data_IF_427130794340
#
_entry.id   IF_427130794340
#
_cell.length_a   1.000
_cell.length_b   1.000
_cell.length_c   1.000
_cell.angle_alpha   90.00
_cell.angle_beta   90.00
_cell.angle_gamma   90.00
#
_symmetry.space_group_name_H-M   'P 1'
#
loop_
_entity.id
_entity.type
_entity.pdbx_description
1 polymer ?
#
# COMPACT_ATOMS: atom_id res chain seq x y z
N UNK A 1 36.40 -59.30 -12.93
CA UNK A 1 35.24 -58.72 -12.53
C UNK A 1 35.63 -57.14 -11.98
N UNK A 2 34.74 -56.18 -13.48
CA UNK A 2 35.03 -54.71 -13.45
C UNK A 2 36.09 -53.93 -12.64
N UNK A 3 36.68 -53.36 -13.51
CA UNK A 3 37.20 -51.80 -13.47
C UNK A 3 37.91 -51.50 -12.50
N UNK A 4 38.64 -50.22 -13.75
CA UNK A 4 39.59 -49.31 -13.79
C UNK A 4 39.40 -48.15 -12.96
N UNK A 5 40.04 -47.30 -12.17
CA UNK A 5 40.58 -45.97 -11.88
C UNK A 5 42.03 -45.81 -12.50
N UNK A 6 41.72 -44.58 -13.25
CA UNK A 6 42.89 -44.13 -13.80
C UNK A 6 43.17 -42.69 -13.22
N UNK A 7 44.41 -42.06 -13.53
CA UNK A 7 44.97 -41.70 -12.59
C UNK A 7 45.41 -40.07 -13.34
N UNK A 8 45.99 -39.08 -12.74
CA UNK A 8 46.11 -37.76 -12.67
C UNK A 8 47.05 -37.71 -13.27
N UNK A 9 47.40 -36.11 -14.20
CA UNK A 9 48.89 -35.82 -14.48
C UNK A 9 48.48 -34.53 -15.25
N UNK A 10 48.41 -33.04 -14.85
CA UNK A 10 49.29 -31.97 -14.95
C UNK A 10 49.91 -31.45 -16.20
N UNK A 11 50.08 -30.55 -16.70
CA UNK A 11 51.24 -29.79 -17.16
C UNK A 11 50.93 -28.52 -17.95
N UNK A 12 51.42 -27.56 -17.73
CA UNK A 12 50.93 -26.24 -17.93
C UNK A 12 51.33 -25.39 -19.18
N UNK A 13 51.40 -24.69 -19.40
CA UNK A 13 52.26 -23.85 -20.62
C UNK A 13 51.58 -22.31 -20.27
N UNK A 14 52.82 -21.37 -20.75
CA UNK A 14 53.17 -20.33 -20.16
C UNK A 14 53.73 -19.51 -21.44
N UNK A 15 53.45 -18.26 -21.82
CA UNK A 15 54.08 -17.29 -22.15
C UNK A 15 54.30 -17.04 -23.94
N UNK A 16 53.72 -15.54 -24.52
CA UNK A 16 54.80 -14.99 -25.06
C UNK A 16 53.74 -13.87 -26.56
N UNK A 17 52.72 -12.78 -26.28
CA UNK A 17 53.85 -11.50 -26.44
C UNK A 17 54.66 -11.37 -27.83
N UNK A 18 53.34 -9.92 -28.55
CA UNK A 18 53.48 -9.12 -29.25
C UNK A 18 51.87 -8.40 -30.20
N UNK A 19 52.03 -7.36 -29.51
CA UNK A 19 52.88 -5.92 -29.54
C UNK A 19 53.36 -5.25 -30.65
N UNK A 20 52.79 -3.98 -31.78
CA UNK A 20 52.95 -2.87 -32.18
C UNK A 20 51.69 -2.66 -32.58
N UNK A 21 51.24 -1.34 -32.07
CA UNK A 21 51.21 -0.11 -31.96
C UNK A 21 51.06 0.38 -33.73
N UNK A 22 50.35 2.08 -33.65
CA UNK A 22 50.27 3.12 -33.25
C UNK A 22 49.75 3.94 -33.85
N UNK A 23 48.93 5.44 -32.66
CA UNK A 23 49.02 6.88 -33.25
C UNK A 23 47.66 7.03 -34.00
N UNK A 24 46.86 8.04 -34.12
CA UNK A 24 46.39 9.50 -32.75
C UNK A 24 45.66 10.20 -33.48
N UNK A 25 44.63 10.47 -32.34
CA UNK A 25 44.18 12.44 -32.25
C UNK A 25 43.30 12.64 -33.40
N UNK A 26 42.61 13.25 -32.38
CA UNK A 26 41.22 14.65 -32.98
C UNK A 26 40.02 14.97 -31.90
N UNK A 27 40.65 15.87 -31.23
CA UNK A 27 39.90 16.57 -30.37
C UNK A 27 39.45 17.71 -31.35
N UNK A 28 37.56 18.35 -31.61
CA UNK A 28 37.56 19.56 -31.82
C UNK A 28 36.13 19.71 -31.16
N UNK A 29 36.21 20.74 -30.37
CA UNK A 29 34.66 21.18 -30.12
C UNK A 29 34.43 22.28 -31.28
N UNK A 30 33.42 22.81 -31.17
CA UNK A 30 32.95 24.08 -32.03
C UNK A 30 31.51 24.87 -31.29
N UNK A 31 31.64 25.90 -31.20
CA UNK A 31 30.78 26.90 -30.21
C UNK A 31 29.66 27.64 -31.28
N UNK A 32 28.60 27.81 -30.62
CA UNK A 32 27.90 28.93 -30.67
C UNK A 32 27.73 30.13 -31.75
N UNK A 33 26.81 30.16 -32.68
CA UNK A 33 26.16 31.49 -32.55
C UNK A 33 25.17 31.94 -33.78
N UNK A 34 23.91 32.41 -32.95
CA UNK A 34 23.44 33.68 -34.14
C UNK A 34 22.51 33.23 -35.45
N UNK A 35 21.46 34.07 -35.45
CA UNK A 35 20.46 34.26 -36.26
C UNK A 35 19.25 34.98 -36.14
N UNK A 36 19.21 36.28 -36.19
CA UNK A 36 17.88 37.04 -36.00
C UNK A 36 17.39 37.16 -37.64
N UNK A 37 15.91 37.26 -37.79
CA UNK A 37 15.21 38.26 -38.81
C UNK A 37 13.75 37.77 -39.21
N UNK A 38 12.84 37.92 -39.47
CA UNK A 38 11.71 38.83 -38.98
C UNK A 38 10.66 38.70 -39.86
N UNK A 39 9.51 39.35 -38.86
CA UNK A 39 7.89 39.95 -39.52
C UNK A 39 7.20 39.10 -40.58
N UNK A 40 5.80 38.80 -40.02
CA UNK A 40 4.46 39.06 -40.41
C UNK A 40 3.45 37.89 -40.24
N UNK A 41 2.33 38.48 -39.93
CA UNK A 41 1.55 39.70 -39.75
C UNK A 41 0.27 39.36 -40.14
N UNK A 42 -0.82 38.71 -39.07
CA UNK A 42 -2.29 38.65 -39.37
C UNK A 42 -2.82 38.16 -38.01
N UNK A 43 -3.61 38.49 -37.36
CA UNK A 43 -4.85 39.23 -37.31
C UNK A 43 -6.12 38.44 -36.50
N UNK A 44 -6.45 38.68 -35.45
CA UNK A 44 -7.71 37.91 -34.78
C UNK A 44 -9.15 38.35 -35.34
N UNK A 45 -9.23 37.26 -35.40
CA UNK A 45 -11.07 37.85 -35.63
C UNK A 45 -12.02 38.52 -33.82
N UNK A 46 -12.51 39.52 -34.20
CA UNK A 46 -13.14 40.10 -33.44
C UNK A 46 -14.46 39.87 -33.40
N UNK A 47 -14.50 40.10 -31.98
CA UNK A 47 -16.36 39.84 -31.58
C UNK A 47 -17.20 40.67 -32.23
N UNK A 48 -18.42 40.42 -32.58
CA UNK A 48 -19.68 41.10 -32.38
C UNK A 48 -21.04 40.58 -32.19
N UNK A 49 -22.27 40.90 -32.19
CA UNK A 49 -22.77 41.78 -31.53
C UNK A 49 -23.84 40.66 -30.31
N UNK A 50 -23.79 41.22 -28.98
CA UNK A 50 -25.10 40.83 -28.49
C UNK A 50 -26.53 41.10 -28.45
N UNK A 51 -27.04 40.04 -29.20
CA UNK A 51 -28.76 40.90 -28.94
C UNK A 51 -29.72 39.82 -28.10
N UNK A 52 -30.14 40.94 -26.90
CA UNK A 52 -30.96 40.23 -25.91
C UNK A 52 -32.61 39.99 -26.58
N UNK A 53 -33.70 39.27 -25.95
CA UNK A 53 -33.69 38.35 -24.80
C UNK A 53 -34.73 37.84 -24.58
N UNK A 54 -34.61 36.50 -23.88
CA UNK A 54 -36.16 35.80 -23.32
C UNK A 54 -35.88 35.56 -21.97
N UNK A 55 -36.27 35.96 -20.74
CA UNK A 55 -36.32 36.38 -19.26
C UNK A 55 -37.47 34.43 -19.26
N UNK A 56 -36.76 33.46 -19.20
CA UNK A 56 -37.16 32.78 -18.51
C UNK A 56 -36.79 32.68 -16.98
N UNK A 57 -37.90 32.06 -16.27
CA UNK A 57 -37.65 31.89 -14.63
C UNK A 57 -36.50 30.97 -13.98
N UNK A 58 -35.67 31.79 -13.57
CA UNK A 58 -34.80 30.91 -12.64
C UNK A 58 -34.53 29.73 -11.92
N UNK A 59 -33.39 29.27 -11.37
CA UNK A 59 -33.87 27.91 -10.67
C UNK A 59 -34.29 27.77 -9.66
N UNK A 60 -34.75 26.97 -8.88
CA UNK A 60 -35.19 26.58 -7.49
C UNK A 60 -33.90 26.33 -7.21
N UNK A 61 -33.56 26.59 -6.32
CA UNK A 61 -32.57 26.67 -5.37
C UNK A 61 -32.45 25.39 -4.46
N UNK A 62 -31.91 24.06 -4.88
CA UNK A 62 -31.58 23.07 -4.21
C UNK A 62 -30.65 23.18 -3.22
N UNK A 63 -30.94 23.57 -1.87
CA UNK A 63 -29.65 23.29 -0.74
C UNK A 63 -28.92 22.01 -0.66
N UNK A 64 -27.83 21.44 -1.06
CA UNK A 64 -27.35 20.25 -1.35
C UNK A 64 -26.95 20.02 0.59
N UNK A 65 -27.36 19.46 1.59
CA UNK A 65 -26.84 19.39 2.61
C UNK A 65 -25.66 18.18 2.83
N UNK A 66 -24.45 19.02 2.72
CA UNK A 66 -23.20 18.20 3.00
C UNK A 66 -23.31 18.05 4.67
N UNK A 67 -23.93 16.49 4.97
CA UNK A 67 -24.44 16.11 6.10
C UNK A 67 -23.52 15.12 6.36
N UNK A 68 -22.55 14.94 7.53
CA UNK A 68 -21.74 14.31 8.18
C UNK A 68 -22.20 12.81 8.39
N UNK A 69 -22.11 11.84 8.08
CA UNK A 69 -22.64 10.46 8.27
C UNK A 69 -21.46 9.83 9.07
N UNK A 70 -21.08 10.73 10.84
CA UNK A 70 -20.38 9.93 12.00
C UNK A 70 -21.38 10.04 12.81
N UNK A 71 -21.52 8.56 13.48
CA UNK A 71 -22.21 8.84 14.55
C UNK A 71 -24.08 8.24 14.80
N UNK A 72 -23.96 6.78 14.62
CA UNK A 72 -25.31 6.62 15.39
C UNK A 72 -24.79 4.88 15.83
N UNK A 73 -24.91 4.43 16.89
CA UNK A 73 -24.94 5.36 18.14
C UNK A 73 -25.12 4.37 19.54
N UNK A 74 -25.24 4.79 20.66
CA UNK A 74 -25.24 4.60 21.79
C UNK A 74 -25.89 5.71 22.79
N UNK A 75 -27.40 5.34 22.93
CA UNK A 75 -27.67 5.76 23.91
C UNK A 75 -27.31 5.75 25.49
N UNK A 76 -27.05 6.36 25.74
CA UNK A 76 -26.81 6.09 27.37
C UNK A 76 -27.48 6.40 28.26
N UNK A 77 -28.47 5.48 28.92
CA UNK A 77 -29.37 5.58 29.55
C UNK A 77 -28.97 5.60 31.23
N UNK A 78 -28.99 7.04 31.80
CA UNK A 78 -29.15 7.71 33.14
C UNK A 78 -29.82 6.53 34.04
N UNK A 79 -28.94 5.89 34.35
CA UNK A 79 -29.50 5.02 35.75
C UNK A 79 -28.65 4.69 37.20
N UNK A 80 -28.52 5.47 37.99
CA UNK A 80 -27.63 5.45 39.26
C UNK A 80 -28.23 4.02 39.65
N UNK A 81 -26.86 3.38 39.91
CA UNK A 81 -26.92 1.92 40.63
C UNK A 81 -25.83 1.95 41.62
N UNK A 82 -25.65 1.92 42.65
CA UNK A 82 -25.06 1.75 43.76
C UNK A 82 -23.43 0.37 43.51
N UNK A 83 -22.24 1.00 43.85
CA UNK A 83 -21.54 -0.15 44.64
C UNK A 83 -21.62 -1.41 44.37
N UNK A 84 -21.30 -2.49 43.51
CA UNK A 84 -21.31 -3.84 44.22
C UNK A 84 -20.08 -4.06 43.96
N UNK A 85 -18.83 -4.26 45.18
CA UNK A 85 -17.58 -4.90 44.81
C UNK A 85 -17.84 -6.25 44.54
N UNK A 86 -16.70 -6.62 43.77
CA UNK A 86 -16.62 -7.88 42.89
C UNK A 86 -16.26 -7.75 41.72
N UNK A 87 -14.48 -8.12 41.64
CA UNK A 87 -13.97 -7.93 40.47
C UNK A 87 -14.11 -8.47 39.23
N UNK A 88 -14.98 -7.72 37.78
CA UNK A 88 -14.97 -8.41 36.81
C UNK A 88 -13.70 -7.64 36.17
N UNK A 89 -12.61 -7.79 35.53
CA UNK A 89 -11.77 -7.28 34.63
C UNK A 89 -12.60 -6.97 33.46
N UNK A 90 -13.37 -6.12 33.07
CA UNK A 90 -13.77 -5.95 31.57
C UNK A 90 -12.50 -6.51 30.65
N UNK A 91 -12.90 -6.68 29.11
CA UNK A 91 -12.03 -7.28 28.51
C UNK A 91 -10.79 -6.38 27.72
N UNK A 92 -9.64 -5.89 28.88
CA UNK A 92 -8.52 -4.96 28.42
C UNK A 92 -7.93 -4.77 26.96
N UNK A 93 -8.97 -5.75 26.21
CA UNK A 93 -8.27 -5.91 24.98
C UNK A 93 -9.02 -4.54 23.65
N UNK A 94 -10.00 -4.76 24.07
CA UNK A 94 -10.72 -3.39 23.19
C UNK A 94 -10.66 -1.96 23.77
N UNK A 95 -10.11 -2.11 24.33
CA UNK A 95 -9.99 0.02 25.59
C UNK A 95 -8.24 0.13 24.99
N UNK A 96 -7.84 -1.05 24.39
CA UNK A 96 -5.55 -0.46 24.24
C UNK A 96 -5.60 -0.98 22.29
N UNK A 97 -6.84 -0.21 21.82
CA UNK A 97 -6.76 0.30 20.33
C UNK A 97 -7.59 1.36 19.99
N UNK A 98 -6.45 2.16 19.66
CA UNK A 98 -7.48 3.45 19.38
C UNK A 98 -7.20 3.69 18.05
N UNK A 99 -7.63 4.79 17.72
CA UNK A 99 -7.84 5.55 16.02
C UNK A 99 -7.40 7.17 16.61
N UNK A 100 -6.07 7.56 15.96
CA UNK A 100 -5.19 8.52 16.40
C UNK A 100 -6.05 10.02 16.04
N UNK A 101 -6.63 9.36 15.14
CA UNK A 101 -7.60 10.90 14.35
C UNK A 101 -8.77 10.88 15.51
N UNK A 102 -9.23 9.90 15.78
CA UNK A 102 -10.59 10.15 17.01
C UNK A 102 -10.22 10.92 18.13
N UNK A 103 -8.81 10.78 18.59
CA UNK A 103 -8.52 11.33 19.47
C UNK A 103 -8.31 13.16 19.73
N UNK A 104 -8.86 13.48 20.79
CA UNK A 104 -7.96 14.88 21.06
C UNK A 104 -6.78 15.16 21.46
N UNK A 105 -6.35 16.31 21.28
CA UNK A 105 -4.65 16.41 21.58
C UNK A 105 -4.67 16.11 22.90
N UNK A 106 -5.12 16.15 24.07
CA UNK A 106 -5.38 15.58 25.18
C UNK A 106 -5.58 14.17 25.12
N UNK A 107 -6.21 13.89 25.13
CA UNK A 107 -6.60 11.96 24.79
C UNK A 107 -5.13 11.71 23.91
N UNK A 108 -4.57 11.88 23.34
CA UNK A 108 -3.17 11.73 22.53
C UNK A 108 -1.97 12.31 23.62
N UNK A 109 -1.99 13.01 24.25
CA UNK A 109 -0.88 13.25 25.42
C UNK A 109 -0.33 12.30 26.82
N UNK A 110 -2.12 11.73 26.54
CA UNK A 110 -1.94 10.95 27.69
C UNK A 110 -2.21 9.27 27.58
N UNK A 111 -1.59 9.23 26.07
CA UNK A 111 -1.37 7.93 25.31
C UNK A 111 0.60 7.26 26.36
N UNK A 112 0.17 6.14 26.58
CA UNK A 112 1.38 5.59 27.02
C UNK A 112 2.42 4.99 26.01
N UNK A 113 2.57 6.41 25.31
CA UNK A 113 3.58 6.17 24.21
C UNK A 113 4.72 5.05 24.37
N UNK A 114 5.57 5.28 24.75
CA UNK A 114 6.86 4.42 25.27
C UNK A 114 6.23 2.27 24.94
N UNK A 115 4.61 2.38 25.67
CA UNK A 115 4.17 0.90 25.38
C UNK A 115 3.35 0.67 24.38
N UNK A 116 3.29 1.83 23.29
CA UNK A 116 2.45 1.95 21.88
C UNK A 116 3.00 1.77 20.72
N UNK A 117 2.63 0.96 19.94
CA UNK A 117 2.88 0.78 18.98
C UNK A 117 2.00 1.75 17.62
N UNK A 118 2.46 2.37 16.94
CA UNK A 118 1.61 3.14 16.10
C UNK A 118 1.37 2.34 14.64
N UNK A 119 0.54 2.15 14.54
CA UNK A 119 0.18 1.47 12.71
C UNK A 119 -0.22 2.27 12.05
N UNK A 120 0.39 2.11 10.50
CA UNK A 120 -0.04 2.67 9.82
C UNK A 120 -0.55 1.70 8.57
N UNK A 121 -1.87 2.01 7.98
CA UNK A 121 -2.49 1.50 7.15
C UNK A 121 -1.70 2.12 5.80
N UNK A 122 -1.41 0.88 4.79
CA UNK A 122 -0.88 1.99 3.48
C UNK A 122 -1.31 0.80 2.15
N UNK A 123 -2.18 2.03 1.38
CA UNK A 123 -2.50 0.91 0.24
C UNK A 123 -2.91 2.42 -1.00
N UNK A 124 -3.40 1.99 -1.86
CA UNK A 124 -3.43 2.79 -3.22
C UNK A 124 -4.95 3.38 -3.20
N UNK A 125 -4.68 4.04 -4.79
CA UNK A 125 -6.25 4.19 -5.36
C UNK A 125 -5.96 3.99 -6.90
N UNK A 126 -6.30 2.65 -7.34
CA UNK A 126 -5.90 1.61 -7.98
C UNK A 126 -7.06 1.12 -8.77
N UNK A 127 -6.89 0.93 -10.15
CA UNK A 127 -8.24 -0.17 -10.53
C UNK A 127 -7.70 -1.56 -10.43
N UNK A 128 -9.48 -1.99 -9.59
CA UNK A 128 -9.71 -3.10 -9.07
C UNK A 128 -10.42 -4.48 -9.67
N UNK A 129 -10.76 -4.24 -11.35
CA UNK A 129 -11.56 -4.91 -12.07
C UNK A 129 -13.02 -3.79 -11.86
N UNK A 130 -13.99 -4.05 -12.81
CA UNK A 130 -15.07 -3.60 -12.68
C UNK A 130 -16.05 -3.56 -11.79
N UNK A 131 -15.57 -4.51 -10.73
CA UNK A 131 -16.35 -5.04 -9.77
C UNK A 131 -16.00 -4.21 -8.43
N UNK A 132 -14.59 -4.07 -7.87
CA UNK A 132 -14.34 -3.71 -7.00
C UNK A 132 -13.81 -2.19 -7.01
N UNK A 133 -14.04 -1.80 -5.22
CA UNK A 133 -13.69 0.13 -5.68
C UNK A 133 -12.21 0.36 -5.70
N UNK A 134 -12.33 1.53 -6.57
CA UNK A 134 -10.57 2.52 -6.63
C UNK A 134 -9.88 2.29 -5.38
N UNK A 135 -10.72 1.52 -4.08
CA UNK A 135 -10.12 2.31 -2.79
C UNK A 135 -9.38 0.66 -2.06
N UNK A 136 -9.70 -0.64 -3.12
CA UNK A 136 -9.43 -1.88 -2.36
C UNK A 136 -8.33 -1.83 -1.55
N UNK A 137 -7.06 -1.73 -1.52
CA UNK A 137 -5.53 -1.44 -1.06
C UNK A 137 -5.94 -0.98 0.66
N UNK A 138 -6.61 0.23 0.25
CA UNK A 138 -6.56 1.41 1.10
C UNK A 138 -7.54 0.52 2.35
N UNK A 139 -8.90 -0.49 1.96
CA UNK A 139 -10.09 -0.87 2.79
C UNK A 139 -9.09 -2.33 3.91
N UNK A 140 -8.82 -3.20 2.96
CA UNK A 140 -8.15 -4.10 2.95
C UNK A 140 -6.50 -3.55 4.07
N UNK A 141 -5.61 -2.70 4.09
CA UNK A 141 -4.84 -2.00 4.75
C UNK A 141 -5.03 -1.83 5.76
N UNK A 142 -6.38 -1.14 6.06
CA UNK A 142 -6.61 -0.89 7.22
C UNK A 142 -7.53 -2.17 8.27
N UNK A 143 -8.28 -2.97 7.51
CA UNK A 143 -8.68 -4.05 7.99
C UNK A 143 -7.28 -5.18 8.88
N UNK A 144 -6.20 -4.83 8.17
CA UNK A 144 -5.00 -5.57 8.63
C UNK A 144 -4.43 -5.02 9.28
N UNK A 145 -4.68 -3.61 9.58
CA UNK A 145 -4.37 -2.89 10.60
C UNK A 145 -4.54 -2.97 11.86
N UNK A 146 -6.34 -3.51 11.89
CA UNK A 146 -7.14 -3.15 12.66
C UNK A 146 -6.85 -5.01 13.19
N UNK A 147 -6.79 -5.67 12.37
CA UNK A 147 -6.64 -7.07 13.01
C UNK A 147 -5.03 -7.08 13.84
N UNK A 148 -3.87 -6.28 13.25
CA UNK A 148 -2.59 -6.71 13.76
C UNK A 148 -2.55 -5.61 15.10
N UNK A 149 -3.29 -4.83 15.16
CA UNK A 149 -3.51 -3.96 16.53
C UNK A 149 -3.99 -4.39 18.11
N UNK A 150 -5.58 -5.38 17.29
CA UNK A 150 -5.73 -5.95 18.08
C UNK A 150 -5.03 -8.02 18.60
N UNK A 151 -4.07 -7.81 17.89
CA UNK A 151 -3.57 -9.08 17.99
C UNK A 151 -2.43 -8.52 19.13
N UNK A 152 -1.76 -7.34 19.02
CA UNK A 152 -0.64 -6.64 20.06
C UNK A 152 -1.38 -6.15 21.25
N UNK A 153 -2.71 -5.70 20.49
CA UNK A 153 -3.29 -5.41 22.05
C UNK A 153 -3.52 -6.44 23.03
N UNK A 154 -3.85 -8.03 22.48
CA UNK A 154 -4.29 -9.43 23.46
C UNK A 154 -3.35 -9.72 23.44
N UNK A 155 -1.60 -9.03 23.79
CA UNK A 155 -0.56 -9.76 24.11
C UNK A 155 0.32 -8.34 24.73
N UNK A 156 -0.44 -7.38 25.45
CA UNK A 156 -0.02 -6.72 26.10
C UNK A 156 0.55 -4.96 25.55
N UNK A 157 0.63 -4.98 24.30
CA UNK A 157 1.09 -3.73 24.34
C UNK A 157 0.16 -2.63 23.86
N UNK A 158 -0.09 -1.44 24.22
CA UNK A 158 -0.96 -0.53 23.30
C UNK A 158 -0.94 -0.70 21.73
N UNK A 159 -1.85 -0.31 21.32
CA UNK A 159 -1.88 0.27 19.91
C UNK A 159 -2.78 1.32 19.13
N UNK A 160 -2.18 2.02 18.46
CA UNK A 160 -2.71 3.47 17.77
C UNK A 160 -3.00 3.35 16.18
N UNK A 161 -4.19 3.39 15.54
CA UNK A 161 -4.41 3.45 14.05
C UNK A 161 -4.28 4.58 13.75
N UNK A 162 -3.16 4.87 13.25
CA UNK A 162 -3.10 6.28 12.25
C UNK A 162 -3.93 5.93 11.02
N UNK A 163 -4.18 7.85 10.57
CA UNK A 163 -5.19 7.57 8.79
C UNK A 163 -4.30 6.82 8.16
N UNK A 164 -4.74 6.27 6.93
CA UNK A 164 -4.08 5.32 6.29
C UNK A 164 -3.89 6.24 5.12
N UNK A 165 -2.77 5.74 4.57
CA UNK A 165 -2.29 6.70 2.96
C UNK A 165 -2.80 5.68 2.21
N UNK A 166 -3.48 6.55 1.19
CA UNK A 166 -4.24 6.21 0.29
C UNK A 166 -4.03 6.44 -1.35
N UNK A 167 -2.91 7.50 -1.63
CA UNK A 167 -2.50 7.76 -2.01
C UNK A 167 -0.84 7.21 -2.20
N UNK A 168 -0.30 6.34 -3.53
CA UNK A 168 0.80 5.67 -3.20
C UNK A 168 0.87 5.39 -4.83
N UNK A 169 2.95 4.67 -5.33
CA UNK A 169 2.68 4.12 -6.61
C UNK A 169 2.04 3.30 -7.16
N UNK A 170 1.38 3.17 -7.92
CA UNK A 170 -0.14 2.19 -8.78
C UNK A 170 0.78 2.02 -10.57
N UNK A 171 1.99 2.24 -10.60
CA UNK A 171 2.33 2.59 -12.37
C UNK A 171 1.51 1.55 -13.38
N UNK A 172 1.48 0.49 -12.60
CA UNK A 172 1.33 -0.86 -13.46
C UNK A 172 -0.77 -0.51 -14.14
N UNK A 173 -1.30 0.11 -12.87
CA UNK A 173 -2.67 0.73 -13.44
C UNK A 173 -3.09 2.12 -13.83
N UNK A 174 -2.11 2.55 -14.12
CA UNK A 174 -1.89 4.46 -14.16
C UNK A 174 -2.50 4.21 -15.95
N UNK A 175 -3.00 3.29 -16.53
CA UNK A 175 -3.85 3.31 -17.77
C UNK A 175 -5.82 3.26 -17.40
N UNK A 176 -6.26 2.89 -16.21
CA UNK A 176 -7.25 2.95 -15.91
C UNK A 176 -7.74 4.30 -15.46
N UNK A 177 -8.82 4.57 -15.92
CA UNK A 177 -9.80 5.64 -15.22
C UNK A 177 -9.71 5.71 -14.18
N UNK A 178 -9.23 6.35 -13.11
CA UNK A 178 -9.54 6.78 -11.52
C UNK A 178 -8.12 6.48 -10.85
N UNK A 179 -7.44 5.75 -11.52
CA UNK A 179 -6.11 5.28 -11.06
C UNK A 179 -5.22 6.87 -10.65
N UNK A 180 -4.73 6.74 -9.37
CA UNK A 180 -4.04 8.08 -8.90
C UNK A 180 -2.68 7.48 -8.57
N UNK A 181 -1.47 7.49 -9.20
CA UNK A 181 -0.31 7.07 -9.31
C UNK A 181 0.73 7.97 -8.98
N UNK A 182 1.27 8.15 -7.91
CA UNK A 182 1.70 9.31 -7.06
C UNK A 182 3.69 8.95 -7.56
N UNK A 183 4.72 9.91 -7.24
CA UNK A 183 5.79 9.31 -7.62
C UNK A 183 6.19 8.17 -6.16
N UNK A 184 6.93 7.12 -6.25
CA UNK A 184 7.35 6.80 -5.16
C UNK A 184 8.45 7.02 -4.12
N UNK A 185 9.22 8.03 -4.67
CA UNK A 185 10.04 9.47 -3.78
C UNK A 185 9.03 9.90 -2.58
N UNK A 186 7.67 10.65 -2.96
CA UNK A 186 6.95 11.35 -2.19
C UNK A 186 6.35 10.26 -1.40
N UNK A 187 5.68 8.97 -1.50
CA UNK A 187 5.73 7.78 -0.54
C UNK A 187 6.47 7.79 1.20
N UNK A 188 7.78 7.38 0.21
CA UNK A 188 9.23 7.20 0.71
C UNK A 188 9.21 8.93 1.61
N UNK A 189 9.16 9.61 1.19
CA UNK A 189 9.49 11.05 1.97
C UNK A 189 8.45 11.32 3.34
N UNK A 190 7.05 10.83 2.71
CA UNK A 190 6.21 11.03 3.51
C UNK A 190 6.17 9.78 4.86
N UNK A 191 6.20 8.77 4.77
CA UNK A 191 6.89 7.35 5.58
C UNK A 191 8.14 7.72 6.49
N UNK A 192 9.02 8.69 6.00
CA UNK A 192 10.10 8.54 6.66
C UNK A 192 10.42 9.63 7.37
N UNK A 193 9.05 10.96 7.09
CA UNK A 193 8.91 12.10 8.12
C UNK A 193 7.87 11.85 9.05
N UNK A 194 7.07 10.96 8.70
CA UNK A 194 6.14 10.33 9.85
C UNK A 194 6.85 9.37 10.87
N UNK A 195 7.84 8.76 10.68
CA UNK A 195 8.61 7.54 11.40
C UNK A 195 9.85 8.85 12.21
N UNK A 196 9.93 9.87 12.05
CA UNK A 196 10.95 10.82 12.53
C UNK A 196 9.73 11.10 13.45
N UNK A 197 8.20 11.96 13.08
CA UNK A 197 7.43 12.56 14.19
C UNK A 197 7.30 11.62 15.16
N UNK A 198 7.14 10.10 14.47
CA UNK A 198 7.03 9.04 15.72
C UNK A 198 7.90 8.91 16.87
N UNK A 199 9.19 9.09 16.43
CA UNK A 199 10.32 8.99 17.02
C UNK A 199 9.83 10.33 17.84
N UNK A 200 10.15 11.57 17.79
CA UNK A 200 10.09 12.16 18.63
C UNK A 200 8.94 12.74 18.89
N UNK A 201 7.95 11.61 19.11
CA UNK A 201 6.78 11.36 19.85
C UNK A 201 6.80 10.55 21.20
N UNK A 202 7.72 9.86 21.09
CA UNK A 202 8.51 8.24 21.69
C UNK A 202 7.46 7.31 21.75
N UNK A 203 6.75 6.92 21.09
CA UNK A 203 5.93 5.76 20.01
C UNK A 203 7.47 4.60 19.96
N UNK A 204 6.78 3.51 20.85
CA UNK A 204 7.51 2.04 20.98
C UNK A 204 7.69 1.98 19.41
N UNK A 205 6.96 1.92 18.45
CA UNK A 205 7.35 0.89 17.06
C UNK A 205 6.34 2.40 16.14
N UNK A 206 6.89 2.13 14.92
CA UNK A 206 5.64 2.20 13.60
C UNK A 206 5.16 0.98 13.02
N UNK A 207 4.46 0.15 13.20
CA UNK A 207 3.95 -1.06 12.32
C UNK A 207 3.07 -0.22 10.73
N UNK A 208 3.76 -0.71 9.87
CA UNK A 208 3.02 -0.44 8.40
C UNK A 208 2.24 -1.39 7.62
N UNK A 209 0.88 -1.28 7.46
CA UNK A 209 0.45 -2.69 7.34
C UNK A 209 -0.26 -2.27 5.76
N UNK A 210 0.36 -2.76 5.30
CA UNK A 210 0.81 -2.52 3.67
C UNK A 210 0.74 -4.10 2.40
N UNK A 211 -0.49 -3.76 2.04
CA UNK A 211 -0.92 -4.68 1.02
C UNK A 211 -0.80 -4.74 -0.71
N UNK A 212 -1.02 -3.49 -1.12
CA UNK A 212 -0.78 -3.27 -2.37
C UNK A 212 1.01 -4.19 -3.01
N UNK A 213 0.89 -4.56 -3.90
CA UNK A 213 1.88 -5.10 -4.03
C UNK A 213 2.77 -4.59 -5.40
N UNK A 214 2.32 -3.35 -5.43
CA UNK A 214 3.12 -2.61 -7.12
C UNK A 214 4.56 -2.33 -6.63
N UNK A 215 5.72 -2.88 -7.52
CA UNK A 215 7.02 -3.07 -7.01
C UNK A 215 7.41 -1.51 -7.07
N UNK A 216 6.64 -0.83 -7.07
CA UNK A 216 7.52 1.05 -7.09
C UNK A 216 7.29 0.91 -5.06
N UNK A 217 5.82 0.85 -5.41
CA UNK A 217 5.71 0.99 -3.77
C UNK A 217 6.30 0.21 -2.80
N UNK A 218 6.44 -0.91 -2.88
CA UNK A 218 7.29 -1.81 -1.92
C UNK A 218 8.85 -1.21 -2.03
N UNK A 219 9.34 -0.72 -3.51
CA UNK A 219 10.67 -0.25 -2.93
C UNK A 219 10.84 0.53 -2.40
N UNK A 220 9.99 1.93 -2.61
CA UNK A 220 9.56 2.51 -1.43
C UNK A 220 9.45 2.97 0.29
N UNK A 221 8.58 2.03 0.45
CA UNK A 221 8.30 1.26 2.01
C UNK A 221 9.96 0.49 2.28
N UNK A 222 10.47 0.08 1.15
CA UNK A 222 11.92 -0.94 1.67
C UNK A 222 12.95 0.25 1.49
N UNK A 223 12.85 1.73 1.08
CA UNK A 223 13.67 2.98 1.07
C UNK A 223 13.36 3.42 2.57
N UNK A 224 12.47 3.52 2.88
CA UNK A 224 11.86 4.32 3.98
C UNK A 224 12.37 3.72 5.37
N UNK A 225 12.23 2.51 5.41
CA UNK A 225 12.87 1.26 6.53
C UNK A 225 13.68 1.34 6.66
N UNK A 226 14.98 1.40 5.72
CA UNK A 226 16.21 1.25 5.76
C UNK A 226 16.53 3.00 6.31
N UNK A 227 16.17 3.47 5.70
CA UNK A 227 16.46 4.92 6.17
C UNK A 227 15.90 5.23 7.53
N UNK A 228 15.90 4.95 7.71
CA UNK A 228 14.39 4.85 9.60
C UNK A 228 15.77 4.97 10.43
N UNK A 229 16.09 3.45 10.05
CA UNK A 229 17.14 2.44 10.75
C UNK A 229 19.03 3.18 10.71
N UNK A 230 19.33 3.61 9.01
CA UNK A 230 20.17 4.76 9.48
C UNK A 230 20.21 5.88 10.24
N UNK A 231 18.91 6.65 9.94
CA UNK A 231 18.75 7.91 11.45
C UNK A 231 18.65 7.25 12.86
N UNK A 232 18.46 5.89 13.32
CA UNK A 232 18.76 5.45 14.52
C UNK A 232 17.00 5.68 14.98
N UNK A 233 16.07 5.93 13.72
CA UNK A 233 14.56 6.68 14.78
C UNK A 233 13.82 4.81 15.29
N UNK A 234 12.77 5.07 15.83
CA UNK A 234 12.03 4.24 16.20
C UNK A 234 11.83 2.79 15.19
N UNK A 235 11.98 1.97 16.15
CA UNK A 235 11.75 0.35 15.05
C UNK A 235 10.69 0.44 14.27
N UNK A 236 10.81 0.31 13.14
CA UNK A 236 9.58 0.09 11.75
C UNK A 236 9.84 -1.18 11.24
N UNK A 237 8.94 -1.89 11.68
CA UNK A 237 7.97 -2.94 10.92
C UNK A 237 7.08 -3.08 9.66
N UNK A 238 7.65 -3.63 8.70
CA UNK A 238 6.88 -3.63 7.51
C UNK A 238 6.88 -5.24 6.40
N UNK A 239 6.22 -5.67 7.21
CA UNK A 239 5.96 -6.86 6.37
C UNK A 239 6.04 -7.15 4.94
N UNK A 240 7.15 -8.11 4.26
CA UNK A 240 6.77 -8.36 2.73
C UNK A 240 6.09 -9.40 2.58
N UNK A 241 4.98 -9.49 2.00
CA UNK A 241 3.61 -10.63 1.51
C UNK A 241 4.57 -11.37 0.41
N UNK A 242 5.54 -10.85 0.02
CA UNK A 242 5.94 -11.80 -1.10
C UNK A 242 7.02 -12.68 -0.78
N UNK A 243 7.55 -12.03 0.37
CA UNK A 243 8.70 -12.98 0.88
C UNK A 243 8.07 -14.60 0.99
N UNK A 244 8.39 -15.82 0.39
CA UNK A 244 8.12 -17.15 0.70
C UNK A 244 7.49 -17.61 2.08
N UNK A 245 8.24 -17.16 3.24
CA UNK A 245 7.80 -18.04 4.27
C UNK A 245 6.06 -17.28 4.46
N UNK A 246 5.76 -15.46 4.45
CA UNK A 246 4.82 -15.56 4.47
C UNK A 246 3.63 -15.74 3.79
N UNK A 247 3.88 -15.53 2.24
CA UNK A 247 3.06 -16.06 1.31
C UNK A 247 2.67 -17.59 1.49
N UNK A 248 3.52 -17.82 2.34
CA UNK A 248 2.57 -19.98 2.24
C UNK A 248 1.71 -19.73 3.15
N UNK A 249 1.54 -18.49 3.96
CA UNK A 249 0.32 -18.84 4.78
C UNK A 249 -1.64 -18.01 4.15
N UNK A 250 -1.00 -17.35 2.87
CA UNK A 250 -2.22 -16.34 2.60
C UNK A 250 -2.72 -18.06 1.37
N UNK A 251 -3.97 -17.29 0.46
CA UNK A 251 -4.46 -18.16 -0.27
C UNK A 251 -3.42 -18.40 -0.74
N UNK A 252 -4.06 -20.14 -2.09
CA UNK A 252 -3.93 -20.24 -2.91
C UNK A 252 -3.52 -19.52 -4.38
N UNK A 253 -4.78 -18.98 -4.14
CA UNK A 253 -4.89 -17.73 -5.25
C UNK A 253 -3.78 -16.67 -5.39
N UNK A 254 -3.50 -16.21 -3.90
CA UNK A 254 -2.15 -15.14 -3.67
C UNK A 254 -1.11 -15.91 -4.45
N UNK A 255 -1.26 -17.24 -4.12
CA UNK A 255 0.34 -17.78 -3.89
C UNK A 255 0.80 -18.18 -5.49
N UNK A 256 -0.60 -18.29 -6.28
CA UNK A 256 -0.41 -17.97 -8.02
C UNK A 256 -0.12 -16.87 -8.42
N UNK A 257 0.26 -15.70 -7.60
CA UNK A 257 0.00 -14.40 -8.38
C UNK A 257 -0.92 -14.11 -9.51
N UNK A 258 -1.87 -14.55 -9.16
CA UNK A 258 -3.26 -13.97 -10.06
C UNK A 258 -3.94 -13.48 -8.84
N UNK A 259 -3.78 -12.64 -8.04
CA UNK A 259 -4.14 -12.16 -7.07
C UNK A 259 -4.83 -10.85 -6.76
N UNK A 260 -5.32 -9.99 -8.07
CA UNK A 260 -5.42 -8.74 -7.67
C UNK A 260 -6.68 -8.82 -8.72
N UNK A 261 -7.80 -7.92 -7.52
CA UNK A 261 -9.24 -7.87 -8.05
C UNK A 261 -9.89 -9.44 -8.09
N UNK A 262 -9.06 -10.62 -7.57
CA UNK A 262 -9.59 -11.56 -7.29
C UNK A 262 -10.41 -12.18 -6.46
N UNK A 263 -10.21 -13.60 -5.93
CA UNK A 263 -10.94 -13.94 -5.30
C UNK A 263 -10.09 -13.31 -3.21
N UNK A 264 -9.03 -13.20 -3.31
CA UNK A 264 -8.06 -13.19 -1.97
C UNK A 264 -8.95 -11.72 -2.08
N UNK A 265 -8.60 -10.60 -2.98
CA UNK A 265 -9.22 -9.27 -2.34
C UNK A 265 -10.64 -9.22 -2.04
N UNK A 266 -11.37 -9.75 -3.43
CA UNK A 266 -12.61 -9.75 -3.26
C UNK A 266 -13.14 -10.43 -2.17
N UNK A 267 -12.88 -11.46 -1.48
CA UNK A 267 -13.29 -12.04 -0.10
C UNK A 267 -13.03 -11.16 1.17
N UNK A 268 -12.09 -10.18 1.27
CA UNK A 268 -11.51 -9.66 1.80
C UNK A 268 -12.96 -8.51 1.71
N UNK A 269 -12.94 -8.13 0.66
CA UNK A 269 -13.87 -6.72 0.28
C UNK A 269 -15.39 -7.08 0.89
N UNK A 270 -15.91 -8.40 0.78
CA UNK A 270 -16.86 -9.16 0.76
C UNK A 270 -16.85 -8.46 2.44
N UNK A 271 -16.36 -8.97 3.46
CA UNK A 271 -16.29 -9.07 4.71
C UNK A 271 -16.17 -7.47 5.41
N UNK A 272 -15.56 -6.90 4.80
CA UNK A 272 -15.31 -5.66 5.19
C UNK A 272 -16.17 -4.49 4.58
N UNK A 273 -16.51 -4.26 3.42
CA UNK A 273 -17.28 -3.17 2.78
C UNK A 273 -18.04 -4.21 1.84
N UNK A 274 -19.08 -4.81 1.93
CA UNK A 274 -19.57 -5.52 1.54
C UNK A 274 -20.41 -4.76 0.17
N UNK A 275 -21.05 -3.43 0.90
CA UNK A 275 -21.69 -2.92 -0.09
C UNK A 275 -21.33 -2.00 -1.47
N UNK A 276 -19.55 -1.79 -1.58
CA UNK A 276 -18.49 -1.66 -2.21
C UNK A 276 -18.52 -2.36 -3.29
N UNK A 277 -18.64 -3.62 -3.08
CA UNK A 277 -18.91 -4.61 -4.12
C UNK A 277 -19.96 -4.56 -5.04
N UNK A 278 -19.74 -4.57 -6.55
CA UNK A 278 -20.49 -4.60 -7.39
C UNK A 278 -21.20 -6.25 -8.06
N UNK A 279 -21.70 -6.82 -6.83
CA UNK A 279 -21.67 -8.67 -6.89
C UNK A 279 -22.72 -9.03 -8.31
N UNK A 280 -23.05 -8.51 -8.71
CA UNK A 280 -23.51 -8.91 -10.19
C UNK A 280 -22.69 -8.71 -11.47
N UNK A 281 -21.33 -7.89 -11.32
CA UNK A 281 -20.40 -8.01 -12.20
C UNK A 281 -19.55 -8.73 -11.73
N UNK A 282 -19.60 -8.85 -10.34
CA UNK A 282 -18.78 -9.95 -9.86
C UNK A 282 -18.57 -11.20 -9.92
N UNK A 283 -19.84 -11.81 -9.95
CA UNK A 283 -20.53 -13.10 -10.33
C UNK A 283 -20.03 -13.37 -12.26
N UNK A 284 -20.65 -12.29 -12.81
CA UNK A 284 -21.07 -12.61 -14.27
C UNK A 284 -19.14 -12.70 -14.78
N UNK A 285 -17.82 -12.62 -13.94
CA UNK A 285 -16.51 -12.12 -14.45
C UNK A 285 -15.94 -13.54 -14.81
N UNK A 286 -15.76 -13.68 -16.03
CA UNK A 286 -15.00 -15.14 -16.02
C UNK A 286 -13.15 -15.11 -15.49
N UNK A 287 -13.04 -16.27 -14.98
CA UNK A 287 -11.67 -16.23 -14.32
C UNK A 287 -10.54 -15.76 -15.45
N UNK A 288 -8.99 -15.01 -14.71
CA UNK A 288 -8.37 -15.00 -15.35
C UNK A 288 -7.17 -15.52 -14.78
N UNK A 289 -5.91 -16.13 -15.28
CA UNK A 289 -5.39 -17.03 -14.02
C UNK A 289 -4.01 -16.42 -14.91
N UNK A 290 -3.84 -15.42 -15.23
CA UNK A 290 -2.85 -14.38 -15.60
C UNK A 290 -1.93 -14.41 -14.68
N UNK A 291 -0.79 -14.47 -14.30
CA UNK A 291 0.60 -14.21 -12.75
C UNK A 291 0.64 -13.50 -13.33
N UNK A 292 0.05 -12.09 -12.61
CA UNK A 292 0.82 -10.18 -12.42
C UNK A 292 2.59 -10.97 -11.87
N UNK A 293 2.81 -11.63 -11.16
CA UNK A 293 4.28 -11.90 -10.61
C UNK A 293 4.91 -12.22 -11.67
N UNK A 294 4.72 -13.41 -12.43
CA UNK A 294 5.43 -13.55 -13.30
C UNK A 294 5.54 -12.55 -14.54
N UNK A 295 4.23 -11.73 -14.71
CA UNK A 295 4.68 -10.70 -15.65
C UNK A 295 5.44 -9.15 -15.54
N UNK A 296 5.50 -8.89 -13.95
CA UNK A 296 6.47 -8.01 -13.49
C UNK A 296 7.90 -8.80 -13.81
N UNK A 297 8.51 -10.41 -13.22
CA UNK A 297 9.67 -10.65 -13.89
C UNK A 297 10.10 -11.03 -14.85
N UNK A 298 8.84 -11.26 -16.34
CA UNK A 298 9.28 -10.59 -17.45
C UNK A 298 9.26 -9.07 -18.20
N UNK A 299 9.35 -8.45 -17.22
CA UNK A 299 9.43 -6.74 -17.12
C UNK A 299 8.53 -6.15 -18.26
N UNK A 300 7.27 -6.72 -18.03
CA UNK A 300 5.74 -5.96 -18.52
C UNK A 300 5.31 -5.01 -17.16
N UNK A 301 4.72 -3.69 -17.60
CA UNK A 301 4.85 -2.60 -16.92
C UNK A 301 3.33 -2.13 -17.14
N UNK A 302 2.29 -2.66 -17.24
CA UNK A 302 1.11 -2.27 -17.25
C UNK A 302 0.24 -3.34 -17.34
N UNK A 303 -0.76 -3.47 -16.18
CA UNK A 303 -2.03 -4.84 -16.70
C UNK A 303 -2.55 -5.26 -17.94
N UNK A 304 -3.18 -4.29 -18.57
CA UNK A 304 -2.84 -4.42 -19.93
C UNK A 304 -1.98 -5.77 -20.62
N UNK A 305 -0.39 -5.50 -20.53
CA UNK A 305 -0.01 -6.42 -21.10
C UNK A 305 0.43 -7.46 -20.29
N UNK A 306 0.19 -7.28 -18.91
CA UNK A 306 0.17 -8.48 -18.35
C UNK A 306 -0.67 -9.81 -18.56
N UNK A 307 -2.02 -9.23 -19.45
CA UNK A 307 -3.01 -10.02 -19.63
C UNK A 307 -4.12 -9.65 -18.40
N UNK A 308 -4.53 -8.52 -18.29
CA UNK A 308 -5.39 -7.85 -17.67
C UNK A 308 -5.84 -6.58 -17.86
N UNK A 309 -6.62 -6.58 -19.06
CA UNK A 309 -7.14 -5.47 -19.65
C UNK A 309 -8.31 -4.72 -19.08
N UNK A 310 -9.05 -5.92 -18.23
CA UNK A 310 -10.23 -4.87 -17.31
C UNK A 310 -9.59 -5.03 -15.99
N UNK A 311 -8.27 -4.98 -16.08
CA UNK A 311 -7.72 -4.54 -14.22
C UNK A 311 -7.82 -5.60 -12.85
N UNK A 312 -8.11 -7.04 -13.27
CA UNK A 312 -8.17 -7.90 -12.84
C UNK A 312 -7.59 -9.26 -13.02
N UNK A 313 -6.76 -9.81 -12.55
CA UNK A 313 -5.94 -11.19 -12.22
C UNK A 313 -6.53 -11.99 -10.80
N UNK A 314 -7.31 -12.93 -11.23
CA UNK A 314 -7.57 -14.20 -10.51
C UNK A 314 -9.01 -14.60 -10.84
N UNK A 315 -9.85 -14.62 -9.86
CA UNK A 315 -11.22 -15.57 -9.63
C UNK A 315 -11.92 -14.74 -8.61
N UNK A 316 -12.33 -13.74 -9.34
CA UNK A 316 -13.49 -13.08 -8.71
C UNK A 316 -15.08 -13.15 -8.09
N UNK A 317 -15.23 -14.78 -9.14
CA UNK A 317 -16.95 -14.99 -8.88
C UNK A 317 -16.78 -16.02 -7.48
N UNK A 318 -15.44 -16.51 -7.03
CA UNK A 318 -15.09 -17.36 -6.16
C UNK A 318 -15.37 -16.95 -4.83
N UNK A 319 -15.11 -15.32 -4.78
CA UNK A 319 -14.91 -14.51 -3.39
C UNK A 319 -15.95 -14.98 -2.59
N UNK A 320 -15.07 -15.04 -1.32
CA UNK A 320 -16.38 -15.58 -0.17
C UNK A 320 -16.13 -14.47 1.25
N UNK A 321 -17.65 -14.67 2.02
CA UNK A 321 -17.26 -13.24 3.11
C UNK A 321 -16.47 -14.29 4.63
N UNK A 322 -15.88 -15.51 4.19
CA UNK A 322 -15.59 -16.50 5.49
C UNK A 322 -14.33 -16.10 4.86
N UNK A 323 -13.57 -16.45 3.49
CA UNK A 323 -12.28 -16.51 3.04
C UNK A 323 -11.96 -15.00 3.45
N UNK A 324 -12.82 -13.99 3.26
CA UNK A 324 -12.33 -13.01 3.45
C UNK A 324 -11.97 -12.27 5.24
N UNK A 325 -12.94 -12.97 6.42
CA UNK A 325 -12.44 -12.84 7.28
C UNK A 325 -11.08 -13.61 8.03
N UNK A 326 -10.78 -14.98 7.12
CA UNK A 326 -9.97 -15.33 7.66
C UNK A 326 -8.60 -15.12 7.06
N UNK A 327 -8.87 -14.24 5.75
CA UNK A 327 -7.38 -13.58 5.41
C UNK A 327 -7.40 -12.19 6.31
N UNK A 328 -8.30 -12.07 6.74
CA UNK A 328 -8.07 -10.27 7.71
C UNK A 328 -7.17 -11.25 8.94
N UNK A 329 -7.66 -12.25 9.48
CA UNK A 329 -7.08 -12.47 10.40
C UNK A 329 -5.42 -13.41 10.05
N UNK A 330 -5.38 -14.00 9.66
CA UNK A 330 -3.91 -13.95 8.89
C UNK A 330 -2.84 -12.97 8.48
N UNK A 331 -3.56 -11.56 7.82
CA UNK A 331 -2.97 -10.41 7.72
C UNK A 331 -2.11 -9.58 9.21
N UNK A 332 -3.56 -9.78 9.65
CA UNK A 332 -3.07 -9.29 11.42
C UNK A 332 -2.15 -9.83 12.18
N UNK A 333 -1.80 -11.65 11.51
CA UNK A 333 -1.21 -11.94 12.63
C UNK A 333 0.70 -11.70 12.08
N UNK A 334 0.34 -11.64 10.50
CA UNK A 334 1.89 -11.79 9.70
C UNK A 334 1.94 -9.81 10.74
N UNK A 335 1.29 -9.23 10.81
CA UNK A 335 1.87 -7.87 11.35
C UNK A 335 2.15 -7.65 12.45
N UNK A 336 1.79 -8.26 13.43
CA UNK A 336 2.08 -8.53 14.75
C UNK A 336 3.21 -9.08 14.98
N UNK A 337 3.32 -10.26 14.17
CA UNK A 337 4.94 -10.95 14.52
C UNK A 337 6.00 -10.09 13.77
N UNK A 338 6.00 -9.19 12.45
CA UNK A 338 6.90 -8.39 12.25
C UNK A 338 6.81 -7.26 12.90
N UNK A 339 6.51 -6.76 13.68
CA UNK A 339 6.12 -6.19 15.04
C UNK A 339 7.17 -6.61 16.29
N UNK A 340 6.48 -8.12 16.32
CA UNK A 340 7.83 -8.49 17.65
C UNK A 340 9.47 -8.53 16.93
N UNK A 341 9.22 -9.30 15.81
CA UNK A 341 10.59 -9.62 15.70
C UNK A 341 11.90 -8.03 15.73
N UNK A 342 10.98 -7.00 15.30
CA UNK A 342 11.30 -5.92 15.09
C UNK A 342 11.65 -4.59 16.37
N UNK A 343 10.89 -5.36 17.38
CA UNK A 343 11.23 -5.17 18.80
C UNK A 343 12.69 -5.69 19.98
N UNK A 344 12.22 -7.19 18.80
CA UNK A 344 13.45 -7.97 19.51
C UNK A 344 14.60 -7.54 19.06
N UNK A 345 15.26 -7.14 17.72
CA UNK A 345 16.59 -6.81 17.25
C UNK A 345 16.90 -5.81 18.03
N UNK A 346 16.10 -4.58 18.59
CA UNK A 346 16.68 -3.79 19.26
C UNK A 346 16.95 -4.01 20.71
N UNK A 347 16.74 -4.92 21.30
CA UNK A 347 16.74 -5.46 22.59
C UNK A 347 18.14 -6.31 22.79
N UNK A 348 18.57 -6.67 21.82
CA UNK A 348 19.93 -6.97 21.93
C UNK A 348 21.37 -6.27 21.42
N UNK A 349 21.08 -4.96 21.59
CA UNK A 349 22.00 -3.78 20.86
C UNK A 349 22.40 -3.20 21.62
#
# INVERSE_FOLDING_TARGET
>A
MARSRVARQALGRRVRRSGVDDRRHGHRAVSRAGGRRARSGAAAPRRAPVRGRDRGPGPRRARAHLGAHLGAGLQRSRGRRAPRAGGDEAPLSEERVQELAALTWEEARDLDRPHTVAILPVGAIEAHGPHLPLGTDTIIAIAMARAGAQRLASEGLGAVLLPPISYAPAPFARGFAGTLSIAASALRDLLLETARELTRLEFRALGIANVHLDPAQRAALTEATERAAMEHLLPVACPDLTRRTVAARLSDEFRSGACHAGRFEGSILLAERPELVREDIRNALPPNPASLSTAIRAGLTSFEQAGGPRAYFGWPADATEEEGRATVETLGAILAEAVHETLALRGTT
#
